data_IF_788434525524
#
_entry.id   IF_788434525524
#
_cell.length_a   1.000
_cell.length_b   1.000
_cell.length_c   1.000
_cell.angle_alpha   90.00
_cell.angle_beta   90.00
_cell.angle_gamma   90.00
#
_symmetry.space_group_name_H-M   'P 1'
#
loop_
_entity.id
_entity.type
_entity.pdbx_description
1 polymer ?
#
# COMPACT_ATOMS: atom_id res chain seq x y z
N UNK A 1 -15.09 -67.31 -53.50
CA UNK A 1 -14.76 -66.00 -53.64
C UNK A 1 -15.55 -65.80 -52.51
N UNK A 2 -14.92 -65.33 -51.32
CA UNK A 2 -15.59 -65.40 -49.69
C UNK A 2 -15.00 -63.50 -49.38
N UNK A 3 -16.00 -62.87 -49.79
CA UNK A 3 -16.10 -61.48 -49.11
C UNK A 3 -16.11 -61.17 -47.54
N UNK A 4 -15.39 -60.97 -46.91
CA UNK A 4 -15.05 -60.56 -45.48
C UNK A 4 -15.27 -59.12 -45.27
N UNK A 5 -16.61 -58.68 -44.70
CA UNK A 5 -16.87 -57.24 -44.40
C UNK A 5 -16.00 -56.64 -43.35
N UNK A 6 -15.22 -55.58 -43.50
CA UNK A 6 -13.98 -55.04 -42.65
C UNK A 6 -15.50 -54.19 -41.63
N UNK A 7 -15.68 -54.58 -40.18
CA UNK A 7 -16.04 -53.59 -39.35
C UNK A 7 -15.34 -52.09 -38.73
N UNK A 8 -15.48 -51.48 -39.03
CA UNK A 8 -14.67 -50.21 -38.71
C UNK A 8 -15.13 -49.95 -37.06
N UNK A 9 -14.56 -50.13 -36.24
CA UNK A 9 -14.89 -49.66 -34.86
C UNK A 9 -14.56 -48.27 -34.16
N UNK A 10 -15.79 -46.76 -34.62
CA UNK A 10 -15.45 -45.61 -34.57
C UNK A 10 -15.06 -45.15 -32.78
N UNK A 11 -13.75 -45.24 -32.04
CA UNK A 11 -13.76 -44.99 -30.78
C UNK A 11 -13.90 -43.33 -30.82
N UNK A 12 -15.51 -43.01 -29.95
CA UNK A 12 -15.60 -41.61 -29.66
C UNK A 12 -14.84 -40.75 -28.52
N UNK A 13 -13.73 -40.63 -28.98
CA UNK A 13 -13.08 -39.94 -27.23
C UNK A 13 -13.98 -38.70 -27.22
N UNK A 14 -14.43 -38.84 -25.59
CA UNK A 14 -15.22 -37.91 -25.21
C UNK A 14 -14.50 -37.03 -24.92
N UNK A 15 -13.47 -35.76 -24.92
CA UNK A 15 -12.85 -35.16 -23.81
C UNK A 15 -13.32 -34.44 -22.83
N UNK A 16 -13.19 -34.59 -21.47
CA UNK A 16 -14.23 -33.93 -20.93
C UNK A 16 -13.28 -32.71 -20.40
N UNK A 17 -13.89 -31.31 -20.76
CA UNK A 17 -13.39 -29.97 -20.66
C UNK A 17 -13.17 -30.10 -18.91
N UNK A 18 -12.57 -30.17 -17.86
CA UNK A 18 -12.29 -29.26 -16.68
C UNK A 18 -12.53 -27.72 -16.76
N UNK A 19 -13.61 -27.79 -16.56
CA UNK A 19 -13.57 -26.00 -16.14
C UNK A 19 -13.10 -25.61 -14.90
N UNK A 20 -12.06 -25.48 -14.85
CA UNK A 20 -11.50 -24.72 -13.79
C UNK A 20 -12.03 -23.61 -13.76
N UNK A 21 -13.31 -23.31 -12.41
CA UNK A 21 -13.63 -21.98 -12.04
C UNK A 21 -12.66 -21.03 -11.71
N UNK A 22 -11.36 -20.39 -12.34
CA UNK A 22 -10.98 -19.25 -11.80
C UNK A 22 -11.69 -18.19 -10.91
N UNK A 23 -11.72 -18.81 -9.35
CA UNK A 23 -12.19 -17.65 -8.62
C UNK A 23 -11.54 -15.68 -8.82
N UNK A 24 -12.63 -15.65 -9.32
CA UNK A 24 -12.54 -14.03 -8.89
C UNK A 24 -11.47 -13.89 -7.96
N UNK A 25 -10.49 -13.11 -8.09
CA UNK A 25 -9.59 -12.29 -7.09
C UNK A 25 -10.59 -11.78 -5.83
N UNK A 26 -10.94 -11.93 -4.87
CA UNK A 26 -11.47 -11.15 -4.05
C UNK A 26 -11.04 -9.64 -4.21
N UNK A 27 -11.31 -8.87 -4.40
CA UNK A 27 -11.40 -7.18 -4.20
C UNK A 27 -11.41 -7.06 -2.95
N UNK A 28 -10.38 -6.47 -2.66
CA UNK A 28 -9.89 -5.86 -1.24
C UNK A 28 -10.87 -4.82 -0.83
N UNK A 29 -11.20 -4.82 0.21
CA UNK A 29 -12.67 -3.37 0.25
C UNK A 29 -11.55 -2.33 0.29
N UNK A 30 -11.99 -1.30 -0.24
CA UNK A 30 -11.76 0.01 -0.32
C UNK A 30 -12.34 0.78 0.72
N UNK A 31 -11.31 1.52 1.59
CA UNK A 31 -11.65 2.36 2.69
C UNK A 31 -11.31 3.72 2.40
N UNK A 32 -12.49 4.20 2.75
CA UNK A 32 -12.68 6.29 2.28
C UNK A 32 -11.94 6.72 3.90
N UNK A 33 -11.59 7.67 4.20
CA UNK A 33 -11.47 8.40 5.18
C UNK A 33 -10.81 9.96 5.23
N UNK A 34 -11.09 10.60 6.16
CA UNK A 34 -10.15 11.93 6.30
C UNK A 34 -8.93 12.25 7.20
N UNK A 35 -8.46 12.37 6.46
CA UNK A 35 -6.64 13.17 7.18
C UNK A 35 -6.23 14.39 6.83
N UNK A 36 -5.99 15.25 7.34
CA UNK A 36 -5.37 16.73 7.66
C UNK A 36 -6.27 17.41 6.29
N UNK A 37 -7.46 16.98 6.69
CA UNK A 37 -8.70 17.85 5.59
C UNK A 37 -8.47 17.21 4.31
N UNK A 38 -8.10 16.22 4.21
CA UNK A 38 -8.24 15.31 2.77
C UNK A 38 -8.68 14.32 2.71
N UNK A 39 -10.19 14.30 1.72
CA UNK A 39 -10.88 12.58 1.35
C UNK A 39 -9.84 11.68 1.12
N UNK A 40 -9.34 11.08 1.64
CA UNK A 40 -8.56 9.70 1.23
C UNK A 40 -8.95 7.87 0.98
N UNK A 41 -8.94 7.29 -0.18
CA UNK A 41 -9.24 6.16 -0.31
C UNK A 41 -8.60 5.59 -0.78
N UNK A 42 -8.38 4.23 -0.08
CA UNK A 42 -6.79 2.98 0.11
C UNK A 42 -7.51 2.11 0.24
N UNK A 43 -6.53 1.09 0.12
CA UNK A 43 -6.57 -0.72 0.16
C UNK A 43 -5.26 -0.92 1.27
N UNK A 44 -5.94 -2.04 1.76
CA UNK A 44 -4.93 -2.67 2.77
C UNK A 44 -4.48 -4.23 2.55
N UNK A 45 -3.31 -4.32 1.80
CA UNK A 45 -3.42 -5.88 1.90
C UNK A 45 -3.59 -6.76 3.05
N UNK A 46 -3.58 -8.04 2.97
CA UNK A 46 -3.98 -9.04 3.92
C UNK A 46 -2.80 -9.39 4.67
N UNK A 47 -2.53 -8.60 6.37
CA UNK A 47 -1.26 -8.60 6.92
C UNK A 47 -0.95 -9.91 7.47
N UNK A 48 -1.73 -10.95 6.86
CA UNK A 48 -1.29 -12.16 7.47
C UNK A 48 -0.76 -13.09 6.25
N UNK A 49 -0.24 -12.17 4.98
CA UNK A 49 -0.05 -12.69 3.85
C UNK A 49 1.50 -12.33 4.31
N UNK A 50 1.77 -11.28 5.17
CA UNK A 50 3.28 -11.10 4.92
C UNK A 50 4.23 -11.13 6.25
N UNK A 51 5.24 -11.36 6.03
CA UNK A 51 6.39 -11.46 6.85
C UNK A 51 6.20 -9.96 8.64
N UNK A 52 6.69 -10.14 9.06
CA UNK A 52 6.40 -9.18 10.25
C UNK A 52 7.19 -7.98 10.08
N UNK A 53 8.37 -8.29 10.17
CA UNK A 53 8.97 -6.77 9.20
C UNK A 53 8.45 -6.23 8.76
N UNK A 54 7.68 -6.64 7.69
CA UNK A 54 6.89 -5.93 6.99
C UNK A 54 5.49 -5.44 7.33
N UNK A 55 4.33 -6.77 7.91
CA UNK A 55 3.34 -6.05 8.57
C UNK A 55 3.49 -5.28 9.14
N UNK A 56 4.26 -4.95 10.12
CA UNK A 56 4.47 -3.88 10.98
C UNK A 56 4.77 -2.34 10.61
N UNK A 57 4.37 -2.26 9.36
CA UNK A 57 4.20 -0.91 8.74
C UNK A 57 3.16 -0.77 7.70
N UNK A 58 2.41 -1.99 7.19
CA UNK A 58 1.20 -1.75 6.69
C UNK A 58 -0.18 -0.75 7.91
N UNK A 59 -0.56 -0.20 7.25
CA UNK A 59 -1.92 0.33 7.59
C UNK A 59 -2.09 1.83 7.56
N UNK A 60 -2.69 2.72 8.12
CA UNK A 60 -2.92 4.07 8.54
C UNK A 60 -2.18 4.09 9.57
N UNK A 61 -1.21 5.80 8.91
CA UNK A 61 -0.89 6.73 10.73
C UNK A 61 -1.07 8.13 10.21
N UNK A 62 -1.34 8.47 11.42
CA UNK A 62 -1.83 9.90 11.59
C UNK A 62 -1.38 10.70 12.65
N UNK A 63 -2.39 11.87 13.34
CA UNK A 63 -2.19 12.68 13.99
C UNK A 63 -0.86 13.19 14.79
N UNK A 64 0.25 13.11 13.17
CA UNK A 64 1.07 13.58 13.24
C UNK A 64 1.48 15.28 12.82
N UNK A 65 2.47 15.49 12.69
CA UNK A 65 2.55 17.19 12.50
C UNK A 65 4.05 17.41 12.54
N UNK A 66 4.33 17.86 11.01
CA UNK A 66 5.69 18.47 11.09
C UNK A 66 6.50 19.79 11.58
N UNK A 67 5.55 20.29 11.72
CA UNK A 67 5.17 21.52 12.28
C UNK A 67 4.05 22.63 12.94
N UNK A 68 3.93 23.37 13.37
CA UNK A 68 3.00 24.31 14.19
C UNK A 68 1.58 24.12 12.87
N UNK A 69 1.92 24.56 11.59
CA UNK A 69 1.02 24.50 10.58
C UNK A 69 0.47 23.33 9.62
N UNK A 70 1.62 22.41 9.64
CA UNK A 70 1.34 20.94 8.73
C UNK A 70 1.00 20.11 9.34
N UNK A 71 0.11 19.43 8.52
CA UNK A 71 -0.49 18.41 9.30
C UNK A 71 0.12 17.04 8.65
N UNK A 72 0.14 16.03 8.95
CA UNK A 72 0.78 14.64 8.06
C UNK A 72 -0.11 13.40 8.32
N UNK A 73 -0.37 12.29 7.43
CA UNK A 73 -0.68 11.32 7.63
C UNK A 73 0.18 10.20 6.19
N UNK A 74 0.21 8.94 6.79
CA UNK A 74 1.02 7.86 6.24
C UNK A 74 -0.11 6.71 5.81
N UNK A 75 0.19 6.55 4.36
CA UNK A 75 -1.07 5.03 4.86
C UNK A 75 0.12 4.15 3.46
N UNK A 76 0.42 2.76 4.41
CA UNK A 76 0.69 2.06 4.09
C UNK A 76 0.20 0.74 3.13
N UNK A 77 -0.07 0.78 2.28
CA UNK A 77 -1.16 -0.07 1.78
C UNK A 77 -0.89 -1.56 1.17
N UNK A 78 0.23 -1.82 0.65
CA UNK A 78 0.95 -3.09 0.60
C UNK A 78 2.80 -2.98 0.88
N UNK A 79 2.88 -4.13 0.71
CA UNK A 79 4.43 -4.28 0.93
C UNK A 79 4.34 -5.69 0.16
N UNK A 80 5.65 -5.78 -1.06
CA UNK A 80 5.99 -6.86 -1.65
C UNK A 80 7.11 -7.45 -1.29
N UNK A 81 7.26 -8.65 -1.22
CA UNK A 81 8.54 -9.67 -0.60
C UNK A 81 9.96 -8.95 -1.25
N UNK A 82 10.04 -7.95 -2.14
CA UNK A 82 11.35 -7.27 -2.36
C UNK A 82 11.51 -6.20 -1.20
N UNK A 83 10.29 -5.56 -0.54
CA UNK A 83 10.61 -4.54 0.28
C UNK A 83 9.78 -3.33 -0.15
N UNK A 84 9.28 -3.70 -1.88
CA UNK A 84 8.63 -2.25 -2.30
C UNK A 84 7.44 -2.16 -2.10
N UNK A 85 6.94 -0.69 -1.34
CA UNK A 85 5.79 -0.69 -0.88
C UNK A 85 4.87 0.54 -1.43
N UNK A 86 3.40 0.24 -1.84
CA UNK A 86 2.62 1.35 -2.18
C UNK A 86 2.09 1.85 -0.90
N UNK A 87 2.53 3.66 -1.26
CA UNK A 87 2.45 4.21 0.29
C UNK A 87 1.53 5.52 -0.41
N UNK A 88 0.87 6.32 0.36
CA UNK A 88 0.08 7.54 0.46
C UNK A 88 0.24 8.43 1.81
N UNK A 89 0.55 9.71 0.99
CA UNK A 89 1.37 10.66 2.03
C UNK A 89 0.32 11.69 2.11
N UNK A 90 -0.16 11.39 3.13
CA UNK A 90 -1.51 13.16 3.23
C UNK A 90 -0.74 14.24 3.78
N UNK A 91 -0.81 15.38 3.56
CA UNK A 91 -0.36 16.46 4.09
C UNK A 91 -1.71 17.70 4.09
N UNK A 92 -1.33 18.50 4.52
CA UNK A 92 -2.72 19.64 4.80
C UNK A 92 -2.64 20.59 6.08
N UNK A 93 -2.93 21.74 6.06
CA UNK A 93 -3.59 22.60 7.39
C UNK A 93 -3.36 21.76 8.86
N UNK A 94 -2.67 22.04 9.97
CA UNK A 94 -2.68 21.88 11.18
C UNK A 94 -3.81 22.74 11.19
N UNK A 95 -5.33 22.32 11.56
CA UNK A 95 -6.33 23.46 12.70
C UNK A 95 -6.65 24.92 11.63
N UNK A 96 -7.78 25.27 12.02
CA UNK A 96 -8.28 26.25 11.00
C UNK A 96 -7.37 27.68 10.91
N UNK A 97 -6.61 27.67 11.79
CA UNK A 97 -5.68 28.83 11.89
C UNK A 97 -4.32 28.54 10.41
N UNK A 98 -4.28 27.39 10.03
CA UNK A 98 -3.11 27.34 9.23
C UNK A 98 -3.91 27.48 8.05
N UNK A 99 -2.68 28.04 7.12
CA UNK A 99 -3.24 27.97 5.54
C UNK A 99 -1.87 27.39 4.36
N UNK A 100 -1.51 26.06 5.34
CA UNK A 100 -0.96 25.49 4.52
C UNK A 100 -1.36 24.73 3.58
N UNK A 101 -1.11 24.75 2.64
CA UNK A 101 -1.24 23.52 1.44
C UNK A 101 -1.45 22.29 1.98
N UNK A 102 -2.90 21.52 0.99
CA UNK A 102 -2.56 20.03 1.60
C UNK A 102 -2.49 19.87 0.13
N UNK A 103 -2.35 18.06 0.37
CA UNK A 103 -2.63 17.31 -0.96
C UNK A 103 -2.64 15.78 -0.08
N UNK A 104 -2.35 14.96 -1.27
CA UNK A 104 -2.83 13.28 -1.37
C UNK A 104 -1.06 13.13 -2.40
N UNK A 105 -0.72 12.52 -2.18
CA UNK A 105 0.64 11.76 -3.08
C UNK A 105 0.40 10.44 -2.71
N UNK A 106 0.58 9.98 -4.18
CA UNK A 106 0.50 8.39 -4.03
C UNK A 106 2.05 8.19 -4.69
N UNK A 107 2.47 7.30 -3.96
CA UNK A 107 3.88 6.64 -4.59
C UNK A 107 4.15 5.54 -4.12
N UNK A 108 5.91 5.23 -4.30
CA UNK A 108 6.44 4.00 -3.87
C UNK A 108 7.49 4.15 -3.09
N UNK A 109 7.47 3.41 -1.98
CA UNK A 109 8.91 3.34 -1.05
C UNK A 109 9.15 2.10 -1.12
N UNK A 110 10.12 1.80 -0.31
CA UNK A 110 11.10 0.37 0.13
C UNK A 110 11.73 0.81 1.45
N UNK A 111 10.88 -0.46 2.13
CA UNK A 111 11.14 -1.08 3.26
C UNK A 111 12.37 -2.07 2.94
N UNK A 112 13.48 -1.30 3.67
CA UNK A 112 14.89 -2.41 4.06
C UNK A 112 15.35 -1.74 5.34
N UNK A 113 16.12 -2.68 6.39
CA UNK A 113 16.53 -2.61 7.32
C UNK A 113 15.52 -1.70 8.69
N UNK A 114 14.60 -2.05 8.29
CA UNK A 114 13.48 -1.69 9.49
C UNK A 114 13.36 -0.47 9.23
N UNK A 115 13.07 0.90 7.84
CA UNK A 115 13.14 1.79 7.49
C UNK A 115 12.34 1.92 6.24
N UNK A 116 11.04 2.62 5.96
CA UNK A 116 10.35 2.72 4.98
C UNK A 116 10.66 3.83 4.33
N UNK A 117 11.77 4.09 3.08
CA UNK A 117 12.02 4.95 2.99
C UNK A 117 11.35 5.52 1.07
N UNK A 118 10.88 6.83 0.74
CA UNK A 118 10.27 7.31 -0.48
C UNK A 118 11.01 8.57 -0.85
N UNK A 119 10.79 9.38 -1.75
CA UNK A 119 10.96 10.31 -2.07
C UNK A 119 9.12 11.03 -3.02
N UNK A 120 9.78 12.37 -2.95
CA UNK A 120 8.43 13.11 -3.88
C UNK A 120 8.87 13.67 -5.17
N UNK A 121 8.14 13.81 -6.22
CA UNK A 121 8.36 14.48 -7.49
C UNK A 121 9.64 15.55 -7.36
N UNK A 122 9.42 16.74 -5.79
CA UNK A 122 9.68 17.70 -5.70
C UNK A 122 11.22 17.29 -5.26
N UNK A 123 11.73 16.16 -5.06
CA UNK A 123 13.08 15.89 -4.39
C UNK A 123 13.07 15.68 -2.49
N UNK A 124 11.58 16.49 -2.29
CA UNK A 124 11.76 16.26 -0.35
C UNK A 124 11.74 14.49 -0.51
N UNK A 125 12.23 13.97 0.33
CA UNK A 125 12.51 12.66 1.37
C UNK A 125 12.24 12.31 2.52
N UNK A 126 11.64 11.20 2.32
CA UNK A 126 10.70 11.14 3.71
C UNK A 126 11.14 9.21 4.10
N UNK A 127 11.58 9.16 5.32
CA UNK A 127 11.97 8.24 6.23
C UNK A 127 11.10 7.68 7.06
N UNK A 128 11.10 6.61 8.10
CA UNK A 128 9.70 6.18 8.60
C UNK A 128 10.70 4.62 9.22
N UNK A 129 10.60 4.73 10.44
CA UNK A 129 10.91 4.03 11.63
C UNK A 129 9.76 3.36 12.52
N UNK A 130 9.80 1.91 12.83
CA UNK A 130 8.94 1.68 14.21
C UNK A 130 9.84 2.50 15.34
N UNK A 131 9.07 2.92 16.17
CA UNK A 131 9.15 3.44 17.58
C UNK A 131 8.65 2.45 18.68
N UNK A 132 8.35 2.43 19.70
CA UNK A 132 7.48 1.90 20.37
C UNK A 132 6.51 1.51 20.30
N UNK A 133 5.25 2.20 20.11
CA UNK A 133 4.49 2.58 20.27
C UNK A 133 3.82 3.10 18.64
N UNK A 134 4.86 4.39 18.40
CA UNK A 134 4.61 5.07 16.56
C UNK A 134 5.46 4.66 15.44
N UNK A 135 4.95 4.93 14.96
CA UNK A 135 5.71 4.96 13.48
C UNK A 135 6.57 6.84 13.75
N UNK A 136 8.03 6.70 13.73
CA UNK A 136 8.61 7.99 13.80
C UNK A 136 9.14 8.22 12.57
N UNK A 137 8.95 9.21 11.93
CA UNK A 137 9.26 9.91 10.37
C UNK A 137 10.11 10.89 10.83
N UNK A 138 10.42 10.95 9.78
CA UNK A 138 11.76 12.16 8.96
C UNK A 138 11.32 13.05 7.76
N UNK A 139 11.28 14.27 7.48
CA UNK A 139 10.93 14.54 6.43
C UNK A 139 12.32 15.46 5.83
N UNK A 140 12.95 15.42 4.72
CA UNK A 140 14.23 16.07 4.49
C UNK A 140 14.12 16.84 3.07
N UNK A 141 14.20 18.31 3.05
CA UNK A 141 13.78 19.03 1.90
C UNK A 141 14.78 18.98 1.01
N UNK A 142 14.40 19.67 -0.29
CA UNK A 142 15.46 20.05 -0.97
C UNK A 142 16.47 21.34 -0.86
N UNK A 143 15.76 21.80 -0.14
CA UNK A 143 16.19 23.54 0.43
C UNK A 143 17.32 23.05 1.86
N UNK A 144 17.75 21.56 2.56
CA UNK A 144 18.30 21.29 3.57
C UNK A 144 17.75 21.39 5.34
N UNK A 145 16.25 21.60 4.82
CA UNK A 145 15.53 21.77 6.01
C UNK A 145 14.95 20.31 6.76
N UNK A 146 15.21 20.03 7.66
CA UNK A 146 14.56 18.62 8.45
C UNK A 146 13.84 18.68 9.59
N UNK A 147 12.52 17.60 9.42
CA UNK A 147 11.90 17.46 10.39
C UNK A 147 11.20 16.28 10.85
N UNK A 148 11.25 15.72 12.08
CA UNK A 148 10.53 14.71 12.39
C UNK A 148 9.43 14.60 13.11
N UNK A 149 8.29 13.71 13.14
CA UNK A 149 7.16 13.50 13.81
C UNK A 149 6.44 12.32 14.22
N UNK A 150 6.05 11.80 15.36
CA UNK A 150 5.12 10.78 15.24
C UNK A 150 4.30 10.69 14.76
N UNK A 151 3.58 9.63 14.35
CA UNK A 151 2.65 8.88 13.53
C UNK A 151 2.04 7.86 14.40
N UNK A 152 0.70 7.83 14.86
CA UNK A 152 -0.06 7.00 15.64
C UNK A 152 -0.55 6.26 14.57
N UNK A 153 -0.60 4.97 14.84
CA UNK A 153 -1.01 3.81 14.28
C UNK A 153 -3.23 4.65 14.67
N UNK A 154 -4.09 4.14 12.82
CA UNK A 154 -4.52 4.78 13.39
C UNK A 154 -6.08 3.14 13.30
N UNK A 155 -5.64 2.26 12.51
CA UNK A 155 -5.84 0.76 12.54
C UNK A 155 -4.58 0.07 11.35
#
# INVERSE_FOLDING_TARGET
>A
MVSRPIVLFCLLLAAAASVHAQGAPSAEPQLGRVFCEQNVSYRLADPSTLPEHYRRFLGAWSDAAWDANTCAALIVESVDPDGTASVIYVYGPLGSSSHAPGGILHGTGIVRDGELRFQNSDGTQFAFRMGIADLVGRMATPSGQSYQAAFKKTF
#
